data_IF_842426085176
#
_entry.id   IF_842426085176
#
_cell.length_a   1.000
_cell.length_b   1.000
_cell.length_c   1.000
_cell.angle_alpha   90.00
_cell.angle_beta   90.00
_cell.angle_gamma   90.00
#
_symmetry.space_group_name_H-M   'P 1'
#
loop_
_entity.id
_entity.type
_entity.pdbx_description
1 polymer ?
#
# COMPACT_ATOMS: atom_id res chain seq x y z
N UNK A 1 -11.14 11.46 -12.43
CA UNK A 1 -9.91 11.93 -11.48
C UNK A 1 -8.99 11.37 -11.98
N UNK A 2 -7.73 11.44 -12.76
CA UNK A 2 -6.58 10.46 -13.22
C UNK A 2 -5.89 10.52 -11.89
N UNK A 3 -5.17 9.05 -12.01
CA UNK A 3 -4.44 8.87 -10.93
C UNK A 3 -3.35 9.00 -11.24
N UNK A 4 -1.97 9.37 -10.26
CA UNK A 4 -1.28 9.92 -10.38
C UNK A 4 -0.06 8.10 -11.45
N UNK A 5 0.88 8.85 -12.39
CA UNK A 5 1.66 8.35 -12.85
C UNK A 5 2.67 6.98 -12.08
N UNK A 6 2.85 7.32 -10.80
CA UNK A 6 3.12 6.34 -10.35
C UNK A 6 2.75 4.87 -9.25
N UNK A 7 1.26 5.35 -9.76
CA UNK A 7 0.34 4.47 -8.84
C UNK A 7 0.26 3.01 -9.64
N UNK A 8 0.50 2.58 -10.29
CA UNK A 8 0.24 0.93 -10.79
C UNK A 8 1.95 0.67 -10.40
N UNK A 9 2.83 1.15 -10.22
CA UNK A 9 4.03 0.71 -9.90
C UNK A 9 3.99 0.63 -8.34
N UNK A 10 3.80 1.90 -7.79
CA UNK A 10 3.50 1.60 -6.22
C UNK A 10 2.30 0.70 -5.83
N UNK A 11 1.01 0.92 -6.20
CA UNK A 11 0.65 -0.19 -6.00
C UNK A 11 0.83 -1.71 -6.20
N UNK A 12 1.88 -2.54 -7.65
CA UNK A 12 2.09 -3.56 -6.78
C UNK A 12 3.29 -3.92 -6.59
N UNK A 13 4.11 -2.95 -5.92
CA UNK A 13 5.32 -2.93 -4.36
C UNK A 13 4.32 -2.94 -3.47
N UNK A 14 3.06 -2.26 -3.32
CA UNK A 14 2.16 -2.06 -1.99
C UNK A 14 1.62 -4.06 -1.88
N UNK A 15 1.40 -4.57 -2.66
CA UNK A 15 1.17 -5.58 -3.12
C UNK A 15 1.94 -6.68 -2.75
N UNK A 16 2.95 -6.84 -2.96
CA UNK A 16 4.15 -7.27 -2.93
C UNK A 16 4.37 -7.65 -1.36
N UNK A 17 4.83 -6.29 -0.83
CA UNK A 17 5.38 -5.62 0.53
C UNK A 17 3.96 -6.62 1.33
N UNK A 18 2.75 -6.40 1.36
CA UNK A 18 1.67 -6.79 2.54
C UNK A 18 1.03 -8.50 2.08
N UNK A 19 1.67 -9.12 1.06
CA UNK A 19 1.70 -10.34 0.88
C UNK A 19 3.12 -11.12 1.22
N UNK A 20 3.89 -10.18 1.77
CA UNK A 20 5.10 -10.82 2.20
C UNK A 20 6.09 -9.85 3.29
N UNK A 21 5.43 -10.07 4.31
CA UNK A 21 5.12 -9.36 5.99
C UNK A 21 6.74 -9.77 6.50
N UNK A 22 6.54 -11.14 6.13
CA UNK A 22 7.39 -12.17 6.89
C UNK A 22 8.75 -12.59 6.14
N UNK A 23 9.11 -11.79 5.16
CA UNK A 23 9.73 -12.58 3.44
C UNK A 23 11.61 -12.37 4.66
N UNK A 24 11.84 -13.46 4.16
CA UNK A 24 13.64 -13.84 5.05
C UNK A 24 14.25 -13.31 3.82
N UNK A 25 14.30 -13.62 2.70
CA UNK A 25 15.26 -12.82 1.79
C UNK A 25 14.62 -12.56 0.59
N UNK A 26 15.18 -11.67 -0.09
CA UNK A 26 14.87 -11.40 -1.66
C UNK A 26 15.43 -12.09 -3.24
N UNK A 27 14.72 -11.63 -3.79
CA UNK A 27 14.79 -12.59 -5.12
C UNK A 27 15.74 -11.30 -6.04
N UNK A 28 15.62 -10.11 -5.76
CA UNK A 28 16.44 -9.21 -6.28
C UNK A 28 16.52 -8.01 -5.62
N UNK A 29 17.81 -7.10 -6.02
CA UNK A 29 17.53 -5.53 -5.27
C UNK A 29 16.43 -4.35 -5.42
N UNK A 30 15.83 -4.89 -6.34
CA UNK A 30 14.43 -4.50 -6.65
C UNK A 30 13.35 -4.19 -5.61
N UNK A 31 12.93 -6.07 -5.58
CA UNK A 31 12.43 -6.19 -5.12
C UNK A 31 12.90 -5.79 -3.36
N UNK A 32 13.98 -6.55 -3.17
CA UNK A 32 14.29 -5.06 -2.03
C UNK A 32 13.95 -3.98 -1.17
N UNK A 33 14.71 -3.12 -2.69
CA UNK A 33 14.11 -1.70 -2.62
C UNK A 33 13.03 -1.92 -2.12
N UNK A 34 11.90 -2.16 -2.58
CA UNK A 34 10.57 -1.87 -3.11
C UNK A 34 10.14 -2.22 -1.41
N UNK A 35 10.00 -3.61 -1.21
CA UNK A 35 9.79 -3.46 -0.25
C UNK A 35 10.06 -2.87 1.48
N UNK A 36 11.57 -2.71 1.38
CA UNK A 36 11.93 -1.66 2.31
C UNK A 36 11.28 -0.28 1.96
N UNK A 37 11.04 0.31 1.46
CA UNK A 37 10.34 1.84 0.94
C UNK A 37 8.96 1.48 1.20
N UNK A 38 8.44 0.65 0.93
CA UNK A 38 6.89 0.60 1.92
C UNK A 38 7.02 0.41 2.98
N UNK A 39 7.83 0.14 3.77
CA UNK A 39 7.64 -0.79 5.22
C UNK A 39 8.07 0.52 5.63
N UNK A 40 9.14 1.27 5.25
CA UNK A 40 9.31 2.73 5.92
C UNK A 40 8.29 3.62 6.35
N UNK A 41 7.21 3.60 4.62
CA UNK A 41 6.81 4.43 4.44
C UNK A 41 5.43 4.29 5.03
N UNK A 42 5.05 2.70 5.52
CA UNK A 42 3.57 2.40 6.15
C UNK A 42 3.92 3.07 7.57
N UNK A 43 5.53 2.68 8.24
CA UNK A 43 5.91 2.93 9.36
C UNK A 43 5.36 4.00 10.48
N UNK A 44 5.04 5.09 9.38
CA UNK A 44 4.13 6.42 9.88
C UNK A 44 3.40 6.50 9.81
N UNK A 45 2.37 5.74 10.05
CA UNK A 45 0.82 5.78 10.03
C UNK A 45 0.34 5.22 11.24
N UNK A 46 -0.72 5.08 12.06
CA UNK A 46 -1.27 4.65 13.27
C UNK A 46 -1.26 3.23 13.15
N UNK A 47 -1.57 2.42 14.05
CA UNK A 47 -1.36 0.91 13.97
C UNK A 47 -2.86 0.65 12.98
N UNK A 48 -3.73 1.59 13.46
CA UNK A 48 -5.01 1.20 12.94
C UNK A 48 -5.12 1.52 11.53
N UNK A 49 -4.34 2.68 11.27
CA UNK A 49 -4.32 2.92 9.82
C UNK A 49 -3.39 2.31 8.70
N UNK A 50 -2.58 1.32 9.22
CA UNK A 50 -1.31 0.09 9.07
C UNK A 50 -2.31 -0.79 8.58
N UNK A 51 -2.57 -1.01 9.49
CA UNK A 51 -4.04 -2.65 9.16
C UNK A 51 -4.79 -2.52 8.68
N UNK A 52 -5.09 -1.23 8.15
CA UNK A 52 -6.45 -1.19 6.97
C UNK A 52 -5.79 -0.99 5.67
N UNK A 53 -4.69 -0.39 5.48
CA UNK A 53 -3.37 -0.34 4.13
C UNK A 53 -3.32 -1.41 3.87
N UNK A 54 -2.21 -2.16 4.66
CA UNK A 54 -2.45 -3.69 4.48
C UNK A 54 -3.39 -4.68 4.24
N UNK A 55 -4.23 -4.44 4.54
CA UNK A 55 -5.68 -5.53 4.22
C UNK A 55 -6.36 -4.94 3.36
N UNK A 56 -6.54 -3.82 2.29
CA UNK A 56 -6.41 -3.40 0.99
C UNK A 56 -5.28 -4.03 0.15
N UNK A 57 -4.27 -3.59 -0.25
CA UNK A 57 -3.15 -4.38 -0.91
C UNK A 57 -3.04 -5.88 -0.59
N UNK A 58 -2.88 -6.42 0.73
CA UNK A 58 -3.30 -8.10 0.29
C UNK A 58 -4.98 -8.68 0.14
N UNK A 59 -5.48 -7.93 -0.33
CA UNK A 59 -6.68 -8.10 -0.93
C UNK A 59 -6.44 -9.21 -2.21
N UNK A 60 -6.78 -10.20 -3.03
CA UNK A 60 -6.89 -10.62 -4.15
C UNK A 60 -8.04 -10.05 -5.44
N UNK A 61 -8.91 -9.28 -5.03
CA UNK A 61 -9.79 -8.84 -5.57
C UNK A 61 -8.86 -6.94 -6.33
N UNK A 62 -9.91 -6.69 -6.73
CA UNK A 62 -9.42 -5.56 -7.27
C UNK A 62 -9.35 -4.36 -6.33
N UNK A 63 -8.53 -3.49 -5.94
CA UNK A 63 -8.50 -2.28 -5.20
C UNK A 63 -9.94 -2.05 -4.95
N UNK A 64 -10.75 -1.36 -5.62
CA UNK A 64 -12.15 -0.89 -5.24
C UNK A 64 -12.81 -1.64 -4.49
N UNK A 65 -12.41 -3.26 -5.16
CA UNK A 65 -13.30 -4.23 -3.85
C UNK A 65 -12.97 -4.74 -2.82
N UNK A 66 -11.67 -4.70 -2.78
CA UNK A 66 -10.75 -5.02 -1.28
C UNK A 66 -11.34 -3.30 -0.68
N UNK A 67 -11.21 -2.25 -1.02
CA UNK A 67 -11.71 -0.68 -0.54
C UNK A 67 -12.85 -0.98 0.46
N UNK A 68 -13.79 -1.75 -0.50
CA UNK A 68 -15.39 -1.73 -0.17
C UNK A 68 -15.23 -2.41 1.00
N UNK A 69 -14.43 -3.63 1.10
CA UNK A 69 -15.17 -4.37 1.79
C UNK A 69 -13.75 -4.60 3.04
N UNK A 70 -12.91 -4.07 3.30
CA UNK A 70 -12.36 -3.40 4.70
C UNK A 70 -13.02 -2.40 5.10
N UNK A 71 -13.41 -1.53 4.48
CA UNK A 71 -14.21 -0.17 4.67
C UNK A 71 -15.45 -0.92 5.29
N UNK A 72 -16.49 -1.82 4.95
CA UNK A 72 -17.80 -2.48 5.48
C UNK A 72 -16.86 -3.56 7.08
N UNK A 73 -15.79 -3.66 6.85
CA UNK A 73 -15.39 -4.97 8.03
C UNK A 73 -14.64 -3.48 9.21
N UNK A 74 -14.16 -2.18 9.05
CA UNK A 74 -14.26 -1.62 10.15
C UNK A 74 -14.93 -0.23 10.34
N UNK A 75 -15.97 -0.55 9.60
CA UNK A 75 -17.21 0.56 9.77
C UNK A 75 -16.88 1.96 9.56
N UNK A 76 -16.01 2.18 8.21
CA UNK A 76 -15.63 3.38 7.59
C UNK A 76 -16.11 4.08 6.54
N UNK A 77 -16.19 5.33 6.29
CA UNK A 77 -15.98 5.38 5.02
C UNK A 77 -15.07 5.37 4.24
N UNK A 78 -15.37 4.42 2.95
CA UNK A 78 -14.56 4.08 1.50
C UNK A 78 -13.43 5.62 1.04
N UNK A 79 -14.03 6.37 1.53
CA UNK A 79 -12.79 7.54 1.02
C UNK A 79 -12.22 7.87 1.67
N UNK A 80 -11.65 7.50 3.52
CA UNK A 80 -11.16 7.35 4.31
C UNK A 80 -9.86 6.95 3.93
N UNK A 81 -9.92 5.83 3.70
CA UNK A 81 -9.06 4.48 2.97
C UNK A 81 -8.74 5.18 1.46
N UNK A 82 -9.21 5.10 0.45
CA UNK A 82 -8.92 6.27 -0.38
C UNK A 82 -7.51 7.15 -0.35
N UNK A 83 -8.39 8.10 1.24
CA UNK A 83 -7.62 9.09 1.15
C UNK A 83 -5.75 8.56 1.64
N UNK A 84 -6.31 7.74 2.57
CA UNK A 84 -4.85 6.83 3.45
C UNK A 84 -3.97 6.34 2.00
N UNK A 85 -4.88 5.73 1.10
CA UNK A 85 -3.64 5.03 -0.22
C UNK A 85 -3.01 6.09 -0.16
N UNK A 86 -3.76 7.07 -1.24
CA UNK A 86 -3.20 8.30 -1.95
C UNK A 86 -1.53 8.61 -1.23
N UNK A 87 -2.02 8.88 0.41
CA UNK A 87 -1.21 9.36 0.50
C UNK A 87 0.08 8.74 1.15
N UNK A 88 -0.07 7.19 1.15
CA UNK A 88 1.02 6.17 1.50
C UNK A 88 1.30 6.25 -0.01
N UNK A 89 1.03 5.96 -1.20
CA UNK A 89 1.46 6.12 -2.96
C UNK A 89 2.27 6.82 -2.49
N UNK A 90 1.98 8.14 -2.23
CA UNK A 90 2.77 9.11 -2.26
C UNK A 90 4.00 9.54 -1.91
N UNK A 91 3.89 8.05 -0.45
CA UNK A 91 4.96 8.42 0.39
C UNK A 91 5.87 6.97 -0.02
N UNK A 92 5.51 6.31 -0.59
CA UNK A 92 6.71 5.60 -1.46
C UNK A 92 7.22 5.91 -2.52
N UNK A 93 6.26 6.45 -3.53
CA UNK A 93 7.02 7.25 -4.77
C UNK A 93 7.99 8.28 -4.14
N UNK A 94 8.01 9.11 -3.76
CA UNK A 94 8.83 9.61 -2.92
C UNK A 94 10.57 8.73 -2.68
N UNK A 95 9.98 8.11 -1.75
CA UNK A 95 11.17 6.96 -1.40
C UNK A 95 11.86 6.53 -2.78
N UNK A 96 11.03 5.61 -3.38
CA UNK A 96 11.54 5.80 -5.01
C UNK A 96 12.36 6.55 -5.92
N UNK A 97 12.11 7.90 -5.57
CA UNK A 97 12.38 8.87 -6.21
C UNK A 97 11.61 8.84 -7.70
N UNK A 98 10.16 8.80 -7.83
CA UNK A 98 9.42 8.37 -8.39
C UNK A 98 8.83 10.15 -8.99
N UNK A 99 9.14 10.57 -7.72
CA UNK A 99 8.80 12.41 -7.87
C UNK A 99 9.94 13.12 -6.73
#
# INVERSE_FOLDING_TARGET
MNKPFYSDYVRHAMRFYSRNLQIAYFKSEVDKINWTSCHKAINVFSEQDKDILISVYQGFDTLPDNVYEVAKKHNIDQNIIWDLMKDLERKIAKRRKLI
#
